data_IF_964720056824
#
_entry.id   IF_964720056824
#
_cell.length_a   1.000
_cell.length_b   1.000
_cell.length_c   1.000
_cell.angle_alpha   90.00
_cell.angle_beta   90.00
_cell.angle_gamma   90.00
#
_symmetry.space_group_name_H-M   'P 1'
#
loop_
_entity.id
_entity.type
_entity.pdbx_description
1 polymer ?
#
# COMPACT_ATOMS: atom_id res chain seq x y z
N UNK A 1 -2.85 8.78 -8.18
CA UNK A 1 -2.03 8.27 -9.19
C UNK A 1 -2.23 6.69 -9.25
N UNK A 2 -2.68 6.38 -10.62
CA UNK A 2 -3.05 5.07 -10.68
C UNK A 2 -1.87 3.98 -11.24
N UNK A 3 -1.81 2.78 -11.05
CA UNK A 3 -0.46 2.29 -11.62
C UNK A 3 -0.20 2.22 -12.85
N UNK A 4 -1.43 2.11 -13.82
CA UNK A 4 -1.10 2.83 -15.34
C UNK A 4 -0.17 4.10 -14.88
N UNK A 5 -0.39 4.84 -14.54
CA UNK A 5 0.10 6.67 -14.58
C UNK A 5 1.42 6.50 -13.78
N UNK A 6 1.71 5.34 -13.17
CA UNK A 6 3.24 5.32 -12.48
C UNK A 6 4.32 4.47 -13.61
N UNK A 7 3.72 3.44 -14.29
CA UNK A 7 4.44 3.05 -15.20
C UNK A 7 4.53 3.84 -16.45
N UNK A 8 3.69 4.47 -16.94
CA UNK A 8 3.81 5.58 -17.44
C UNK A 8 5.18 6.49 -17.35
N UNK A 9 5.35 6.98 -15.85
CA UNK A 9 5.94 8.21 -15.45
C UNK A 9 7.43 7.12 -15.52
N UNK A 10 7.69 6.46 -15.11
CA UNK A 10 8.94 5.22 -14.89
C UNK A 10 9.58 5.20 -16.71
N UNK A 11 8.18 4.83 -17.23
CA UNK A 11 9.07 4.60 -18.82
C UNK A 11 9.36 6.18 -19.35
N UNK A 12 8.72 7.01 -19.16
CA UNK A 12 9.04 8.39 -19.74
C UNK A 12 10.58 8.62 -18.94
N UNK A 13 10.96 8.40 -17.70
CA UNK A 13 12.13 8.22 -17.20
C UNK A 13 13.86 7.62 -17.37
N UNK A 14 12.95 6.63 -17.85
CA UNK A 14 13.71 5.59 -18.28
C UNK A 14 13.66 4.92 -19.64
N UNK A 15 14.01 5.61 -20.58
CA UNK A 15 14.03 5.47 -21.75
C UNK A 15 14.20 4.76 -22.86
N UNK A 16 15.84 4.25 -22.14
CA UNK A 16 15.71 2.59 -22.55
C UNK A 16 14.97 1.40 -22.36
N UNK A 17 14.12 1.60 -21.31
CA UNK A 17 13.24 0.58 -21.18
C UNK A 17 12.06 0.47 -21.89
N UNK A 18 11.56 -0.75 -22.49
CA UNK A 18 10.44 -0.85 -23.21
C UNK A 18 9.44 -0.61 -21.80
N UNK A 19 8.05 -0.22 -22.23
CA UNK A 19 6.95 -0.13 -21.38
C UNK A 19 6.35 -1.13 -21.12
N UNK A 20 6.68 -2.46 -21.67
CA UNK A 20 6.31 -3.92 -21.25
C UNK A 20 7.12 -4.02 -20.33
N UNK A 21 8.15 -3.97 -20.06
CA UNK A 21 9.42 -4.42 -19.04
C UNK A 21 8.91 -4.02 -17.79
N UNK A 22 8.94 -2.31 -17.56
CA UNK A 22 8.87 -1.66 -16.99
C UNK A 22 7.28 -2.22 -16.24
N UNK A 23 5.94 -2.30 -16.83
CA UNK A 23 5.16 -2.94 -16.36
C UNK A 23 5.32 -4.81 -15.69
N UNK A 24 5.99 -5.31 -16.26
CA UNK A 24 6.81 -6.58 -16.07
C UNK A 24 6.88 -6.64 -14.64
N UNK A 25 8.35 -5.52 -14.22
CA UNK A 25 9.11 -5.27 -13.47
C UNK A 25 8.03 -4.68 -12.53
N UNK A 26 7.42 -4.02 -12.11
CA UNK A 26 6.91 -3.50 -11.18
C UNK A 26 5.49 -4.42 -10.60
N UNK A 27 4.89 -5.35 -11.77
CA UNK A 27 3.91 -6.33 -11.35
C UNK A 27 4.58 -7.47 -10.32
N UNK A 28 6.11 -7.66 -10.53
CA UNK A 28 6.51 -9.20 -10.05
C UNK A 28 7.39 -7.75 -8.67
N UNK A 29 7.26 -6.71 -8.83
CA UNK A 29 7.43 -5.84 -7.23
C UNK A 29 6.35 -5.84 -6.49
N UNK A 30 5.36 -5.64 -6.84
CA UNK A 30 4.34 -5.88 -6.01
C UNK A 30 3.68 -7.48 -5.84
N UNK A 31 4.06 -8.37 -6.68
CA UNK A 31 3.58 -9.83 -5.96
C UNK A 31 4.21 -10.28 -5.10
N UNK A 32 5.65 -10.15 -5.40
CA UNK A 32 6.67 -10.18 -4.49
C UNK A 32 6.27 -9.67 -3.25
N UNK A 33 5.94 -8.66 -2.82
CA UNK A 33 4.99 -7.91 -1.32
C UNK A 33 3.99 -8.44 -0.85
N UNK A 34 3.22 -8.86 -2.19
CA UNK A 34 1.89 -9.31 -1.59
C UNK A 34 2.29 -11.20 -1.02
N UNK A 35 2.88 -11.64 -1.49
CA UNK A 35 3.51 -13.04 -1.34
C UNK A 35 4.29 -12.98 0.20
N UNK A 36 5.39 -11.66 0.67
CA UNK A 36 5.83 -11.76 1.70
C UNK A 36 4.60 -11.50 3.08
N UNK A 37 3.80 -10.70 2.21
CA UNK A 37 2.71 -10.55 3.48
C UNK A 37 1.84 -11.08 3.72
N UNK A 38 1.46 -12.37 2.59
CA UNK A 38 0.42 -13.20 2.97
C UNK A 38 0.87 -14.39 3.86
N UNK A 39 2.56 -14.43 3.73
CA UNK A 39 3.18 -15.23 4.58
C UNK A 39 3.72 -14.80 6.61
N UNK A 40 2.94 -13.34 6.45
CA UNK A 40 3.35 -12.52 7.90
C UNK A 40 4.31 -11.99 7.64
N UNK A 41 5.59 -12.05 6.63
CA UNK A 41 6.30 -11.01 6.86
C UNK A 41 6.41 -10.15 6.80
N UNK A 42 7.36 -8.90 7.63
CA UNK A 42 7.43 -7.66 7.44
C UNK A 42 7.98 -7.14 6.19
N UNK A 43 7.78 -5.92 5.62
CA UNK A 43 8.40 -5.46 5.08
C UNK A 43 8.84 -4.07 5.18
N UNK A 44 10.70 -4.02 4.90
CA UNK A 44 11.10 -2.60 5.53
C UNK A 44 11.52 -1.95 4.11
N UNK A 45 11.43 -1.03 3.64
CA UNK A 45 12.27 0.02 2.81
C UNK A 45 12.82 1.00 2.66
N UNK A 46 13.84 1.26 3.47
CA UNK A 46 14.54 1.83 4.41
C UNK A 46 14.73 3.51 3.28
N UNK A 47 14.28 4.50 3.46
CA UNK A 47 13.77 6.04 2.77
C UNK A 47 12.34 6.22 2.91
N UNK A 48 11.34 5.05 2.91
CA UNK A 48 10.09 4.92 2.48
C UNK A 48 9.02 4.48 3.59
N UNK A 49 9.77 3.27 3.88
CA UNK A 49 9.07 2.95 5.21
C UNK A 49 8.32 1.43 5.15
N UNK A 50 7.60 1.22 6.11
CA UNK A 50 7.62 -0.31 6.26
C UNK A 50 5.69 -0.75 6.16
N UNK A 51 5.39 -2.17 5.66
CA UNK A 51 4.31 -2.58 5.77
C UNK A 51 4.50 -4.21 6.93
N UNK A 52 3.49 -3.62 7.66
CA UNK A 52 3.34 -4.93 8.61
C UNK A 52 2.18 -4.99 8.44
N UNK A 53 1.54 -6.38 9.29
CA UNK A 53 0.34 -6.99 9.51
C UNK A 53 -0.27 -6.42 11.16
N UNK A 54 -1.34 -6.16 11.34
CA UNK A 54 -2.43 -6.01 12.37
C UNK A 54 -3.08 -6.89 12.05
N UNK A 55 -3.54 -7.79 13.37
CA UNK A 55 -4.53 -8.77 13.54
C UNK A 55 -5.78 -7.45 14.37
N UNK A 56 -6.93 -7.78 13.66
CA UNK A 56 -7.98 -7.36 13.89
C UNK A 56 -9.03 -8.63 15.11
N UNK A 57 -8.94 -8.26 16.20
CA UNK A 57 -9.55 -9.53 16.92
C UNK A 57 -11.26 -9.44 16.76
N UNK A 58 -11.90 -10.82 16.73
CA UNK A 58 -13.32 -11.09 16.64
C UNK A 58 -13.94 -10.01 17.07
N UNK A 59 -15.27 -9.66 16.58
CA UNK A 59 -16.08 -8.44 17.44
C UNK A 59 -17.31 -8.86 16.55
N UNK A 60 -18.09 -7.89 17.47
CA UNK A 60 -19.69 -7.39 17.50
C UNK A 60 -19.89 -6.30 15.97
N UNK A 61 -20.59 -6.77 15.29
CA UNK A 61 -20.95 -5.36 14.39
C UNK A 61 -22.33 -4.91 14.32
N UNK A 62 -22.80 -4.34 14.07
CA UNK A 62 -24.38 -4.16 13.67
C UNK A 62 -24.59 -4.26 12.03
N UNK A 63 -25.69 -4.67 11.69
CA UNK A 63 -26.12 -4.80 9.93
C UNK A 63 -26.69 -3.21 9.92
N UNK A 64 -26.07 -2.19 9.41
CA UNK A 64 -26.48 -1.07 9.02
C UNK A 64 -28.17 -1.07 8.23
N UNK A 65 -28.77 -1.98 7.83
CA UNK A 65 -29.91 -2.40 7.21
C UNK A 65 -31.06 -2.64 8.20
N UNK A 66 -30.57 -3.70 8.92
CA UNK A 66 -31.68 -4.15 10.02
C UNK A 66 -31.44 -3.99 11.62
N UNK A 67 -29.87 -3.32 11.58
CA UNK A 67 -29.62 -3.19 13.09
C UNK A 67 -29.34 -4.36 13.87
N UNK A 68 -29.73 -5.30 13.24
CA UNK A 68 -29.04 -6.85 13.75
C UNK A 68 -27.92 -7.09 14.45
N UNK A 69 -26.99 -7.69 15.22
CA UNK A 69 -25.87 -7.80 15.62
C UNK A 69 -25.31 -8.94 14.69
N UNK A 70 -24.12 -8.90 13.62
CA UNK A 70 -23.38 -9.73 13.52
C UNK A 70 -22.10 -9.92 13.88
N UNK A 71 -21.51 -11.30 13.93
CA UNK A 71 -20.28 -11.36 14.38
C UNK A 71 -19.14 -11.57 13.18
N UNK A 72 -17.98 -10.59 13.86
CA UNK A 72 -17.21 -10.51 12.82
C UNK A 72 -15.92 -11.40 12.76
N UNK A 73 -15.66 -12.28 12.32
CA UNK A 73 -14.11 -12.71 12.14
C UNK A 73 -13.14 -12.00 12.89
N UNK A 74 -12.11 -12.86 13.28
CA UNK A 74 -10.90 -12.21 13.31
C UNK A 74 -9.99 -12.32 12.16
N UNK A 75 -9.22 -10.66 11.73
CA UNK A 75 -8.71 -10.80 10.56
C UNK A 75 -7.06 -10.27 10.43
N UNK A 76 -6.36 -10.17 10.05
CA UNK A 76 -5.25 -9.63 9.64
C UNK A 76 -5.86 -8.95 8.42
N UNK A 77 -4.77 -7.45 8.43
CA UNK A 77 -4.63 -6.75 7.86
C UNK A 77 -3.71 -5.60 7.70
N UNK A 78 -3.13 -5.73 6.39
CA UNK A 78 -1.85 -4.77 6.40
C UNK A 78 -2.01 -3.37 6.55
N UNK A 79 -0.66 -3.04 7.02
CA UNK A 79 -0.16 -1.50 7.67
C UNK A 79 0.95 -1.25 7.17
N UNK A 80 0.69 0.05 6.65
CA UNK A 80 1.65 0.91 6.05
C UNK A 80 2.12 1.98 7.35
N UNK A 81 3.20 2.19 7.74
CA UNK A 81 3.95 3.32 8.29
C UNK A 81 5.11 3.55 7.91
N UNK A 82 5.02 5.02 7.42
CA UNK A 82 5.92 6.56 6.43
C UNK A 82 7.24 6.08 7.84
N UNK A 83 8.35 6.09 6.62
CA UNK A 83 9.49 6.28 7.42
C UNK A 83 9.76 7.69 7.55
N UNK A 84 10.98 7.88 8.32
CA UNK A 84 11.43 9.74 8.54
C UNK A 84 11.16 10.37 7.26
N UNK A 85 12.01 9.96 6.52
CA UNK A 85 11.97 10.81 5.07
C UNK A 85 10.57 11.19 4.57
N UNK A 86 9.87 9.89 4.51
CA UNK A 86 8.55 10.35 3.52
C UNK A 86 7.68 11.28 4.48
N UNK A 87 7.75 10.92 5.40
CA UNK A 87 6.67 11.85 6.50
C UNK A 87 7.32 13.50 6.37
N UNK A 88 8.56 13.60 6.21
CA UNK A 88 9.13 14.39 6.67
C UNK A 88 9.02 15.41 4.77
N UNK A 89 8.88 14.88 3.65
CA UNK A 89 8.49 15.00 2.27
C UNK A 89 7.29 15.66 2.81
N UNK A 90 6.09 14.71 2.90
CA UNK A 90 5.29 14.89 3.26
C UNK A 90 4.37 16.34 3.45
N UNK A 91 5.02 16.35 4.85
CA UNK A 91 4.45 18.05 5.66
C UNK A 91 5.71 18.70 5.27
N UNK A 92 6.66 18.68 4.86
CA UNK A 92 6.81 20.06 3.86
C UNK A 92 6.19 20.45 2.75
N UNK A 93 5.49 19.73 1.98
CA UNK A 93 4.55 20.04 1.13
C UNK A 93 3.15 20.26 1.34
N UNK A 94 3.10 20.74 2.85
CA UNK A 94 2.13 20.85 3.36
C UNK A 94 1.22 22.19 2.99
N UNK A 95 1.80 23.27 1.68
CA UNK A 95 1.11 24.22 1.17
C UNK A 95 0.31 23.52 -0.15
N UNK A 96 0.27 22.18 -0.40
CA UNK A 96 -0.30 21.53 -1.34
C UNK A 96 -1.54 21.46 -0.97
N UNK A 97 -2.36 21.16 -1.44
CA UNK A 97 -3.91 20.88 -1.08
C UNK A 97 -4.03 19.52 -0.94
N UNK A 98 -4.59 18.67 0.08
CA UNK A 98 -4.65 17.54 -0.25
C UNK A 98 -6.02 16.67 -2.06
N UNK A 99 -4.94 16.39 -2.46
CA UNK A 99 -6.10 15.69 -3.71
C UNK A 99 -6.51 13.84 -3.49
N UNK A 100 -7.57 14.06 -3.89
CA UNK A 100 -8.39 12.53 -3.49
C UNK A 100 -8.20 11.70 -5.13
#
# INVERSE_FOLDING_TARGET
MTKSELIEIITAKQKHLPAKDVELALKQILEIMSDALSQGERIEIRGFGSFSLHFRPPRQGRNPKTGEAVALSGKYVPHFKPGKDLRERVNDGADHPIRD
#
